data_IF_973532300176
#
_entry.id   IF_973532300176
#
_cell.length_a   1.000
_cell.length_b   1.000
_cell.length_c   1.000
_cell.angle_alpha   90.00
_cell.angle_beta   90.00
_cell.angle_gamma   90.00
#
_symmetry.space_group_name_H-M   'P 1'
#
loop_
_entity.id
_entity.type
_entity.pdbx_description
1 polymer ?
#
# COMPACT_ATOMS: atom_id res chain seq x y z
N UNK A 1 15.28 8.09 -22.16
CA UNK A 1 14.91 6.72 -21.19
C UNK A 1 14.40 5.66 -21.58
N UNK A 2 14.74 4.96 -21.43
CA UNK A 2 13.74 3.47 -21.52
C UNK A 2 12.47 3.34 -20.86
N UNK A 3 11.34 3.29 -21.12
CA UNK A 3 10.34 2.97 -20.33
C UNK A 3 10.72 1.91 -19.31
N UNK A 4 10.37 2.05 -17.84
CA UNK A 4 10.17 0.83 -17.09
C UNK A 4 9.45 -0.17 -17.29
N UNK A 5 9.89 -1.62 -17.53
CA UNK A 5 9.28 -2.60 -18.10
C UNK A 5 8.13 -3.07 -16.72
N UNK A 6 6.65 -3.82 -17.21
CA UNK A 6 5.93 -4.09 -15.81
C UNK A 6 6.97 -4.85 -14.60
N UNK A 7 7.36 -6.23 -15.29
CA UNK A 7 8.51 -7.03 -14.29
C UNK A 7 9.58 -5.85 -13.41
N UNK A 8 10.27 -5.14 -14.08
CA UNK A 8 11.06 -4.25 -13.31
C UNK A 8 10.17 -3.29 -12.62
N UNK A 9 9.36 -2.87 -12.80
CA UNK A 9 8.18 -2.47 -11.39
C UNK A 9 7.69 -3.09 -10.69
N UNK A 10 7.30 -4.50 -10.79
CA UNK A 10 7.15 -4.98 -9.90
C UNK A 10 8.25 -5.61 -9.19
N UNK A 11 9.96 -6.27 -9.21
CA UNK A 11 10.55 -6.16 -8.44
C UNK A 11 10.84 -4.89 -7.55
N UNK A 12 11.24 -3.97 -8.40
CA UNK A 12 11.21 -2.78 -7.69
C UNK A 12 10.29 -2.19 -6.45
N UNK A 13 8.64 -2.74 -6.76
CA UNK A 13 7.64 -2.77 -5.58
C UNK A 13 8.17 -3.42 -4.41
N UNK A 14 8.35 -4.88 -4.71
CA UNK A 14 9.05 -5.76 -3.58
C UNK A 14 10.17 -5.06 -3.12
N UNK A 15 10.91 -4.50 -3.73
CA UNK A 15 12.38 -3.78 -2.73
C UNK A 15 11.49 -2.94 -1.96
N UNK A 16 11.23 -1.91 -2.56
CA UNK A 16 10.34 -0.65 -1.33
C UNK A 16 9.46 -1.24 -0.86
N UNK A 17 8.42 -2.02 -0.68
CA UNK A 17 7.78 -2.78 0.54
C UNK A 17 8.81 -3.32 1.36
N UNK A 18 9.58 -4.37 1.02
CA UNK A 18 11.15 -5.02 1.87
C UNK A 18 12.10 -3.61 2.57
N UNK A 19 12.52 -2.60 2.08
CA UNK A 19 13.02 -1.58 2.71
C UNK A 19 12.55 -0.62 3.10
N UNK A 20 10.95 -0.40 3.05
CA UNK A 20 9.80 0.20 4.33
C UNK A 20 9.44 -0.59 5.53
N UNK A 21 9.32 -1.92 5.29
CA UNK A 21 8.85 -2.55 6.32
C UNK A 21 10.27 -2.59 7.44
N UNK A 22 11.24 -2.72 6.96
CA UNK A 22 12.60 -2.69 7.81
C UNK A 22 13.00 -1.25 8.57
N UNK A 23 12.14 -0.14 7.69
CA UNK A 23 11.88 1.13 8.95
C UNK A 23 10.76 1.46 9.21
N UNK A 24 9.68 0.86 9.22
CA UNK A 24 8.66 1.41 9.69
C UNK A 24 7.41 0.03 10.46
N UNK A 25 8.24 -1.51 10.14
CA UNK A 25 7.34 -1.98 10.63
C UNK A 25 7.98 -2.73 12.37
N UNK A 26 7.07 -3.04 13.27
CA UNK A 26 7.34 -3.23 14.60
C UNK A 26 7.77 -4.54 14.88
N UNK A 27 8.71 -4.48 15.36
CA UNK A 27 9.31 -6.08 15.93
C UNK A 27 7.85 -7.12 16.47
N UNK A 28 7.11 -6.80 16.66
CA UNK A 28 5.93 -7.71 17.05
C UNK A 28 5.48 -7.98 15.85
N UNK A 29 5.34 -7.62 14.35
CA UNK A 29 4.92 -7.91 13.22
C UNK A 29 3.98 -6.72 13.38
N UNK A 30 3.14 -5.97 13.69
CA UNK A 30 2.39 -5.13 13.57
C UNK A 30 3.07 -4.13 12.35
N UNK A 31 1.36 -3.60 11.57
CA UNK A 31 2.53 -2.78 10.05
C UNK A 31 1.91 -1.44 10.69
N UNK A 32 2.31 -0.60 10.09
CA UNK A 32 1.20 0.51 10.17
C UNK A 32 0.26 0.72 9.46
N UNK A 33 -0.14 0.10 8.28
CA UNK A 33 -1.78 0.27 7.91
C UNK A 33 -2.76 -0.75 8.94
N UNK A 34 -2.35 -1.41 9.29
CA UNK A 34 -3.23 -2.00 10.85
C UNK A 34 -3.47 -0.95 11.80
N UNK A 35 -2.38 -0.71 12.29
CA UNK A 35 -2.62 0.56 13.46
C UNK A 35 -3.55 2.29 12.80
N UNK A 36 -3.08 2.26 11.78
CA UNK A 36 -3.86 3.03 10.72
C UNK A 36 -5.40 3.46 11.07
N UNK A 37 -5.71 2.16 10.40
CA UNK A 37 -6.84 1.66 10.42
C UNK A 37 -7.65 1.84 11.39
N UNK A 38 -7.33 0.92 12.60
CA UNK A 38 -7.70 0.86 13.87
C UNK A 38 -7.83 2.56 14.11
N UNK A 39 -6.87 3.31 14.35
CA UNK A 39 -6.89 4.67 15.05
C UNK A 39 -8.13 5.47 14.10
N UNK A 40 -8.15 5.07 12.84
CA UNK A 40 -9.35 6.23 11.81
C UNK A 40 -10.95 4.94 12.47
N UNK A 41 -10.93 3.74 12.60
CA UNK A 41 -11.96 3.25 12.97
C UNK A 41 -12.56 4.35 14.11
N UNK A 42 -11.87 3.74 15.11
CA UNK A 42 -11.89 4.65 16.84
C UNK A 42 -12.33 6.28 16.14
N UNK A 43 -12.02 7.02 15.75
CA UNK A 43 -11.54 8.69 15.67
C UNK A 43 -12.91 8.77 15.07
N UNK A 44 -13.32 8.19 13.77
CA UNK A 44 -14.40 8.15 12.90
C UNK A 44 -15.77 7.33 12.77
N UNK A 45 -15.75 6.10 13.65
CA UNK A 45 -16.84 5.10 14.18
C UNK A 45 -17.03 4.75 12.83
N UNK A 46 -15.69 4.20 11.85
CA UNK A 46 -15.88 3.60 10.82
C UNK A 46 -15.36 2.13 11.19
N UNK A 47 -15.51 0.74 10.06
CA UNK A 47 -15.57 -0.04 10.12
C UNK A 47 -14.73 -0.89 8.67
N UNK A 48 -13.69 0.41 8.82
CA UNK A 48 -13.09 -0.44 7.28
C UNK A 48 -11.85 -1.49 7.65
N UNK A 49 -11.95 -2.51 6.88
CA UNK A 49 -10.60 -3.60 7.74
C UNK A 49 -8.57 -2.98 6.35
N UNK A 50 -7.82 -3.42 7.45
CA UNK A 50 -6.68 -3.15 6.21
C UNK A 50 -6.41 -3.31 5.34
N UNK A 51 -7.08 -4.71 4.37
CA UNK A 51 -7.42 -4.30 3.05
C UNK A 51 -7.90 -3.22 2.63
N UNK A 52 -8.93 -2.73 2.68
CA UNK A 52 -9.70 -1.30 2.48
C UNK A 52 -8.66 -0.09 2.40
N UNK A 53 -7.87 -0.10 3.44
CA UNK A 53 -7.03 0.84 3.62
C UNK A 53 -5.80 1.09 3.08
N UNK A 54 -5.36 -0.34 2.51
CA UNK A 54 -4.55 -0.04 0.91
C UNK A 54 -5.71 0.33 -0.07
N UNK A 55 -6.67 -0.13 -0.35
CA UNK A 55 -6.90 0.16 -1.41
C UNK A 55 -7.56 1.99 -1.74
N UNK A 56 -7.75 2.72 -0.55
CA UNK A 56 -7.85 3.32 -0.29
C UNK A 56 -6.41 4.51 -0.61
N UNK A 57 -4.87 3.96 -0.27
CA UNK A 57 -4.16 4.37 -0.56
C UNK A 57 -3.95 4.20 -2.13
N UNK A 58 -4.28 3.27 -2.98
CA UNK A 58 -4.43 3.09 -4.42
C UNK A 58 -5.25 4.22 -5.04
N UNK A 59 -6.51 4.51 -4.20
CA UNK A 59 -7.43 5.66 -4.66
C UNK A 59 -6.36 7.02 -4.72
N UNK A 60 -5.74 7.31 -3.68
CA UNK A 60 -5.06 8.56 -3.76
C UNK A 60 -3.80 8.58 -4.48
N UNK A 61 -3.37 7.50 -4.72
CA UNK A 61 -2.57 7.96 -5.98
C UNK A 61 -2.48 7.86 -7.47
N UNK A 62 -3.82 7.41 -8.00
CA UNK A 62 -4.59 7.19 -8.78
C UNK A 62 -5.09 8.51 -8.93
N UNK A 63 -5.38 9.16 -7.93
CA UNK A 63 -6.13 10.88 -8.07
C UNK A 63 -5.06 11.67 -8.12
N UNK A 64 -3.84 11.45 -7.76
CA UNK A 64 -2.55 12.36 -7.79
C UNK A 64 -2.27 12.31 -9.44
N UNK A 65 -2.00 10.84 -9.97
CA UNK A 65 -2.08 10.99 -11.64
C UNK A 65 -2.82 11.29 -11.94
N UNK A 66 -3.96 11.22 -12.22
CA UNK A 66 -5.52 11.89 -12.36
C UNK A 66 -5.04 13.83 -13.03
N UNK A 67 -4.16 14.20 -11.45
CA UNK A 67 -4.74 15.42 -11.72
C UNK A 67 -3.47 16.23 -12.49
N UNK A 68 -2.58 15.79 -12.96
CA UNK A 68 -1.41 16.00 -13.40
C UNK A 68 0.05 15.57 -14.34
N UNK A 69 1.07 16.05 -14.57
CA UNK A 69 1.77 15.05 -15.35
C UNK A 69 2.00 13.03 -14.97
N UNK A 70 2.54 12.45 -15.17
CA UNK A 70 3.10 11.14 -15.48
C UNK A 70 4.17 11.29 -14.57
N UNK A 71 4.07 10.37 -13.50
CA UNK A 71 5.08 10.23 -12.31
C UNK A 71 5.30 8.52 -11.78
N UNK A 72 6.42 8.40 -12.12
CA UNK A 72 6.78 7.15 -11.92
C UNK A 72 6.37 6.68 -10.39
N UNK A 73 6.87 7.25 -9.58
CA UNK A 73 6.23 7.27 -8.19
C UNK A 73 5.09 6.35 -7.52
N UNK A 74 4.04 7.55 -8.45
CA UNK A 74 2.67 6.90 -8.17
C UNK A 74 2.08 5.97 -8.80
N UNK A 75 2.36 4.86 -9.65
CA UNK A 75 2.68 4.08 -10.13
C UNK A 75 3.40 2.82 -9.44
N UNK A 76 4.07 3.28 -8.97
CA UNK A 76 5.25 2.12 -8.22
C UNK A 76 4.60 2.19 -6.56
N UNK A 77 4.40 2.63 -6.33
CA UNK A 77 3.54 3.32 -4.73
C UNK A 77 2.33 2.38 -5.04
N UNK A 78 1.26 2.35 -6.25
CA UNK A 78 0.10 2.02 -6.32
C UNK A 78 0.50 0.30 -6.42
N UNK A 79 1.98 -0.41 -7.38
CA UNK A 79 2.03 -1.80 -7.28
C UNK A 79 1.97 -1.99 -5.95
N UNK A 80 3.16 -1.37 -5.27
CA UNK A 80 2.73 -2.45 -3.74
C UNK A 80 2.50 -1.85 -2.89
N UNK A 81 1.43 -0.98 -2.78
CA UNK A 81 0.17 -0.82 -2.08
C UNK A 81 -0.90 -1.91 -2.49
N UNK A 82 -0.90 -2.37 -3.99
CA UNK A 82 -2.02 -3.68 -4.47
C UNK A 82 -1.59 -4.71 -4.07
N UNK A 83 -0.08 -4.54 -3.62
CA UNK A 83 0.62 -6.10 -3.38
C UNK A 83 0.33 -6.06 -1.76
N UNK A 84 0.72 -5.13 -0.71
CA UNK A 84 0.44 -4.94 0.65
C UNK A 84 -1.23 -5.02 0.81
N UNK A 85 -1.86 -5.11 -0.11
CA UNK A 85 -3.51 -5.01 0.19
C UNK A 85 -4.26 -6.33 0.11
N UNK A 86 -2.83 -7.07 -0.96
CA UNK A 86 -3.43 -8.47 -1.31
C UNK A 86 -2.96 -9.73 -0.32
N UNK A 87 -1.72 -9.02 0.80
CA UNK A 87 -1.41 -9.81 1.88
C UNK A 87 -2.08 -9.37 2.57
N UNK A 88 -2.69 -8.68 2.90
CA UNK A 88 -3.92 -8.56 4.19
C UNK A 88 -4.86 -9.21 3.89
N UNK A 89 -5.70 -8.69 2.49
CA UNK A 89 -7.31 -9.63 1.79
C UNK A 89 -6.91 -11.09 2.49
N UNK A 90 -5.80 -11.50 2.22
CA UNK A 90 -5.40 -13.16 2.29
C UNK A 90 -5.46 -13.29 3.72
N UNK A 91 -4.80 -12.53 4.45
CA UNK A 91 -4.54 -12.83 6.48
C UNK A 91 -5.88 -12.84 6.74
N UNK A 92 -7.09 -11.37 5.94
CA UNK A 92 -8.22 -11.28 7.10
C UNK A 92 -9.55 -12.74 6.28
N UNK A 93 -9.11 -13.03 5.08
CA UNK A 93 -10.03 -14.24 4.51
C UNK A 93 -9.35 -16.04 5.22
N UNK A 94 -8.22 -15.76 6.43
CA UNK A 94 -7.92 -16.75 6.77
C UNK A 94 -8.12 -16.49 8.54
N UNK A 95 -8.93 -15.95 8.69
CA UNK A 95 -9.13 -14.90 10.30
C UNK A 95 -10.21 -15.45 10.72
#
# INVERSE_FOLDING_TARGET
MTPATAPLILTAAADDIAQRAALRDQPTGERSMARTVAAFNAMFGTDITESQGWQFMELLKMSRGAAGSYHADDHLDRTAYAALGAEAAAREASA
#
